data_IF_626866830284
#
_entry.id   IF_626866830284
#
_cell.length_a   1.000
_cell.length_b   1.000
_cell.length_c   1.000
_cell.angle_alpha   90.00
_cell.angle_beta   90.00
_cell.angle_gamma   90.00
#
_symmetry.space_group_name_H-M   'P 1'
#
loop_
_entity.id
_entity.type
_entity.pdbx_description
1 polymer ?
#
# COMPACT_ATOMS: atom_id res chain seq x y z
N UNK A 1 16.22 32.74 38.31
CA UNK A 1 16.65 31.85 38.08
C UNK A 1 16.82 31.12 36.14
N UNK A 2 18.64 31.59 36.49
CA UNK A 2 19.30 30.79 35.18
C UNK A 2 18.40 29.47 34.34
N UNK A 3 17.46 28.98 33.34
CA UNK A 3 17.35 28.06 33.31
C UNK A 3 18.57 27.99 31.99
N UNK A 4 19.36 26.68 32.78
CA UNK A 4 20.54 26.02 32.19
C UNK A 4 19.62 25.69 31.14
N UNK A 5 19.88 25.69 29.65
CA UNK A 5 19.58 25.52 28.85
C UNK A 5 20.50 24.34 28.57
N UNK A 6 20.59 23.10 28.99
CA UNK A 6 21.18 22.30 28.69
C UNK A 6 21.21 21.45 27.51
N UNK A 7 22.53 21.49 26.60
CA UNK A 7 22.84 21.60 25.51
C UNK A 7 22.15 20.67 24.79
N UNK A 8 21.11 20.48 23.98
CA UNK A 8 20.47 18.89 23.55
C UNK A 8 20.96 19.09 22.27
N UNK A 9 21.64 18.23 21.84
CA UNK A 9 21.74 18.09 20.18
C UNK A 9 21.03 17.17 19.43
N UNK A 10 20.54 17.43 18.34
CA UNK A 10 19.53 17.09 17.71
C UNK A 10 19.93 16.16 16.53
N UNK A 11 19.66 15.12 16.16
CA UNK A 11 19.49 14.15 15.08
C UNK A 11 18.45 14.64 14.01
N UNK A 12 18.47 14.80 12.96
CA UNK A 12 17.18 14.86 12.28
C UNK A 12 16.97 13.66 10.88
N UNK A 13 15.87 13.70 11.02
CA UNK A 13 15.45 12.69 9.96
C UNK A 13 14.55 13.47 9.30
N UNK A 14 14.23 12.58 7.44
CA UNK A 14 12.75 13.15 6.94
C UNK A 14 12.22 11.97 6.90
N UNK A 15 11.41 11.61 6.73
CA UNK A 15 10.29 10.38 6.55
C UNK A 15 9.13 10.69 5.45
N UNK A 16 9.16 9.94 4.55
CA UNK A 16 7.83 9.99 3.42
C UNK A 16 7.11 8.75 3.80
N UNK A 17 6.06 9.21 3.91
CA UNK A 17 4.55 8.41 4.22
C UNK A 17 3.62 8.58 3.31
N UNK A 18 2.57 7.55 2.74
CA UNK A 18 1.78 7.84 2.08
C UNK A 18 0.53 8.97 3.11
N UNK A 19 -0.49 9.80 2.69
CA UNK A 19 -1.09 10.84 3.38
C UNK A 19 -2.09 10.31 4.22
N UNK A 20 -2.55 9.34 3.94
CA UNK A 20 -3.81 8.51 4.87
C UNK A 20 -3.63 7.75 6.04
N UNK A 21 -1.58 7.32 5.75
CA UNK A 21 -1.15 6.80 7.50
C UNK A 21 -0.10 7.77 7.22
N UNK A 22 0.04 8.60 7.55
CA UNK A 22 1.17 9.81 7.81
C UNK A 22 1.12 9.82 9.29
N UNK A 23 -0.63 10.09 9.99
CA UNK A 23 -0.60 10.14 11.23
C UNK A 23 0.11 8.94 12.09
N UNK A 24 -0.50 7.68 11.52
CA UNK A 24 0.02 6.70 12.38
C UNK A 24 1.75 6.31 12.03
N UNK A 25 2.05 6.64 11.05
CA UNK A 25 3.71 7.16 11.24
C UNK A 25 4.10 8.35 12.09
N UNK A 26 3.62 9.15 11.91
CA UNK A 26 3.88 10.13 13.51
C UNK A 26 3.91 9.53 14.72
N UNK A 27 3.14 8.98 15.29
CA UNK A 27 2.40 8.36 16.58
C UNK A 27 4.18 7.63 16.49
N UNK A 28 3.77 6.42 15.81
CA UNK A 28 4.87 5.35 15.61
C UNK A 28 6.47 5.89 16.01
N UNK A 29 6.75 6.87 15.29
CA UNK A 29 8.28 7.61 14.89
C UNK A 29 8.18 8.19 16.56
N UNK A 30 7.24 9.04 17.14
CA UNK A 30 7.29 9.44 18.02
C UNK A 30 7.71 8.09 19.61
N UNK A 31 7.45 7.46 19.44
CA UNK A 31 7.33 6.05 20.19
C UNK A 31 9.03 5.79 20.18
N UNK A 32 9.88 6.04 19.08
CA UNK A 32 10.86 6.08 19.40
C UNK A 32 11.70 7.34 19.82
N UNK A 33 11.31 8.12 20.04
CA UNK A 33 11.71 9.75 20.56
C UNK A 33 12.04 10.39 19.21
N UNK A 34 11.13 10.65 18.10
CA UNK A 34 11.32 11.44 16.93
C UNK A 34 10.01 12.52 17.45
N UNK A 35 10.91 14.12 17.16
CA UNK A 35 9.68 14.99 17.37
C UNK A 35 9.08 15.88 16.25
N UNK A 36 8.05 15.99 16.33
CA UNK A 36 7.78 17.17 14.36
C UNK A 36 9.16 17.90 14.59
N UNK A 37 9.40 18.76 13.41
CA UNK A 37 10.16 19.83 13.74
C UNK A 37 9.59 21.08 13.23
N UNK A 38 8.71 21.81 14.30
CA UNK A 38 8.23 23.13 14.23
C UNK A 38 8.67 24.10 12.97
N UNK A 39 9.93 23.76 13.12
CA UNK A 39 10.53 25.33 12.17
C UNK A 39 10.28 24.77 10.75
N UNK A 40 10.27 23.45 9.93
CA UNK A 40 10.03 23.21 9.09
C UNK A 40 8.72 22.39 8.85
N UNK A 41 7.82 23.47 7.85
CA UNK A 41 6.28 22.67 7.64
C UNK A 41 6.70 21.17 6.82
N UNK A 42 5.82 20.51 6.86
CA UNK A 42 5.07 19.49 6.02
C UNK A 42 5.41 19.72 4.86
N UNK A 43 5.94 18.94 4.05
CA UNK A 43 5.87 19.23 2.34
C UNK A 43 4.60 17.64 1.98
N UNK A 44 3.53 18.52 1.76
CA UNK A 44 2.28 17.58 0.88
C UNK A 44 2.82 17.36 -0.06
N UNK A 45 2.45 15.98 -0.90
CA UNK A 45 2.60 15.85 -2.26
C UNK A 45 0.96 15.25 -2.44
N UNK A 46 0.63 15.02 -3.28
CA UNK A 46 -1.03 14.85 -3.62
C UNK A 46 -1.08 12.90 -3.13
N UNK A 47 -0.18 12.18 -3.00
CA UNK A 47 -0.39 10.90 -2.19
C UNK A 47 0.56 10.70 -1.55
N UNK A 48 2.25 11.65 -1.23
CA UNK A 48 3.41 11.21 -0.04
C UNK A 48 3.47 12.79 0.67
N UNK A 49 3.28 12.54 1.67
CA UNK A 49 3.84 13.57 2.50
C UNK A 49 4.94 13.42 3.06
N UNK A 50 6.25 14.50 2.71
CA UNK A 50 7.41 14.09 3.84
C UNK A 50 7.60 15.31 5.39
N UNK A 51 7.88 14.39 5.79
CA UNK A 51 8.05 15.25 7.07
C UNK A 51 9.35 15.26 7.53
N UNK A 52 9.76 16.26 8.21
CA UNK A 52 11.10 16.28 8.93
C UNK A 52 10.98 15.84 10.48
N UNK A 53 11.64 15.17 11.09
CA UNK A 53 11.39 15.14 12.32
C UNK A 53 13.00 15.54 13.09
N UNK A 54 13.03 15.36 14.67
CA UNK A 54 14.15 15.53 15.03
C UNK A 54 13.99 14.84 16.53
N UNK A 55 15.14 14.25 16.70
CA UNK A 55 15.55 13.55 18.21
C UNK A 55 16.70 14.00 19.17
N UNK A 56 16.68 13.80 20.16
CA UNK A 56 18.06 13.68 21.10
C UNK A 56 18.75 13.09 20.48
N UNK A 57 20.26 13.46 20.74
CA UNK A 57 21.61 13.05 20.40
C UNK A 57 21.70 11.64 21.31
N UNK A 58 21.24 12.04 23.19
CA UNK A 58 21.34 11.66 24.24
C UNK A 58 20.57 10.54 24.49
N UNK A 59 20.39 9.69 23.73
CA UNK A 59 19.37 8.52 23.85
C UNK A 59 20.01 6.94 24.36
N UNK A 60 20.19 6.59 25.75
CA UNK A 60 20.35 5.63 26.04
C UNK A 60 20.46 4.48 25.24
N UNK A 61 19.38 3.92 24.98
CA UNK A 61 18.53 2.87 24.45
C UNK A 61 19.07 2.88 22.83
N UNK A 62 20.19 3.48 22.08
CA UNK A 62 19.82 4.00 20.79
C UNK A 62 20.02 2.86 19.71
N UNK A 63 20.33 2.05 20.06
CA UNK A 63 20.89 0.78 19.20
C UNK A 63 19.65 -0.27 19.16
N UNK A 64 18.75 -0.37 20.18
CA UNK A 64 17.56 -1.30 20.13
C UNK A 64 16.94 -0.40 19.78
N UNK A 65 16.51 0.96 19.82
CA UNK A 65 15.11 1.61 19.10
C UNK A 65 15.32 1.57 17.61
N UNK A 66 16.96 1.73 17.51
CA UNK A 66 17.28 2.10 15.95
C UNK A 66 17.00 0.48 15.14
N UNK A 67 17.10 -0.55 15.64
CA UNK A 67 16.24 -1.79 15.49
C UNK A 67 14.72 -2.25 16.12
N UNK A 68 14.35 -1.45 16.35
CA UNK A 68 12.90 -1.84 16.82
C UNK A 68 12.21 -0.50 15.33
N UNK A 69 12.94 0.63 15.16
CA UNK A 69 12.15 1.06 14.22
C UNK A 69 12.59 0.19 12.62
N UNK A 70 13.52 0.21 12.25
CA UNK A 70 13.73 -0.84 11.52
C UNK A 70 12.58 -1.93 11.37
N UNK A 71 12.33 -2.74 12.57
CA UNK A 71 11.21 -3.52 12.42
C UNK A 71 9.83 -2.97 12.13
N UNK A 72 9.56 -1.85 12.64
CA UNK A 72 8.85 -1.29 12.30
C UNK A 72 8.60 -0.47 10.64
N UNK A 73 9.57 -0.50 10.42
CA UNK A 73 9.44 0.06 8.49
C UNK A 73 9.13 -1.25 8.24
N UNK A 74 9.82 -2.59 8.03
CA UNK A 74 9.32 -3.92 7.54
C UNK A 74 8.51 -4.03 7.93
N UNK A 75 7.93 -4.20 8.96
CA UNK A 75 6.33 -4.46 9.16
C UNK A 75 4.96 -3.38 8.11
N UNK A 76 5.38 -1.92 8.03
CA UNK A 76 4.35 -1.12 7.55
C UNK A 76 4.89 -1.43 5.97
N UNK A 77 6.04 -1.45 5.86
CA UNK A 77 5.94 -2.17 4.34
C UNK A 77 5.45 -3.31 3.74
N UNK A 78 5.52 -4.30 4.51
CA UNK A 78 4.73 -5.66 4.12
C UNK A 78 3.27 -5.64 4.69
N UNK A 79 2.39 -4.69 5.29
CA UNK A 79 0.94 -4.49 5.00
C UNK A 79 0.89 -3.58 3.93
N UNK A 80 1.93 -2.65 2.77
CA UNK A 80 1.63 -1.44 1.93
C UNK A 80 1.40 -3.00 1.01
N UNK A 81 2.14 -3.53 0.80
CA UNK A 81 1.92 -4.92 0.00
C UNK A 81 1.17 -5.94 -0.25
N UNK A 82 0.34 -6.20 0.93
CA UNK A 82 -0.91 -6.94 1.16
C UNK A 82 -1.97 -6.26 1.02
N UNK A 83 -1.68 -4.92 1.12
CA UNK A 83 -3.14 -3.73 0.29
C UNK A 83 -2.93 -3.47 -0.78
N UNK A 84 -1.49 -3.88 -1.51
CA UNK A 84 -1.49 -3.50 -2.54
C UNK A 84 -1.99 -5.14 -3.71
N UNK A 85 -2.05 -5.95 -2.86
CA UNK A 85 -2.03 -7.76 -3.64
C UNK A 85 -3.57 -7.95 -3.25
N UNK A 86 -4.48 -6.93 -2.74
CA UNK A 86 -5.65 -7.04 -2.64
C UNK A 86 -6.45 -6.53 -4.05
N UNK A 87 -6.16 -5.39 -4.92
CA UNK A 87 -6.52 -4.80 -5.89
C UNK A 87 -5.79 -5.90 -7.02
N UNK A 88 -4.04 -6.07 -6.97
CA UNK A 88 -3.00 -6.68 -8.09
C UNK A 88 -4.22 -8.24 -8.35
N UNK A 89 -4.69 -9.20 -7.81
CA UNK A 89 -4.99 -9.91 -8.17
C UNK A 89 -6.13 -9.71 -8.72
N UNK A 90 -7.08 -9.09 -8.30
CA UNK A 90 -8.74 -8.83 -9.12
C UNK A 90 -8.20 -8.14 -10.53
N UNK A 91 -7.13 -7.28 -10.74
CA UNK A 91 -6.55 -6.40 -11.75
C UNK A 91 -6.09 -7.41 -12.92
N UNK A 92 -5.61 -8.43 -12.43
CA UNK A 92 -4.96 -9.36 -13.21
C UNK A 92 -6.10 -10.60 -13.71
N UNK A 93 -7.15 -10.80 -12.82
CA UNK A 93 -8.26 -12.03 -13.13
C UNK A 93 -8.80 -11.10 -14.07
N UNK A 94 -9.26 -9.39 -14.42
CA UNK A 94 -10.19 -9.00 -14.82
C UNK A 94 -9.24 -9.09 -16.25
N UNK A 95 -7.53 -8.53 -16.40
CA UNK A 95 -7.24 -8.18 -17.56
C UNK A 95 -7.08 -9.39 -18.75
N UNK A 96 -6.86 -10.68 -17.77
CA UNK A 96 -7.49 -12.51 -18.26
C UNK A 96 -8.75 -12.22 -19.18
N UNK A 97 -9.58 -12.35 -18.37
CA UNK A 97 -10.63 -12.08 -19.24
C UNK A 97 -11.27 -11.27 -20.02
N UNK A 98 -10.49 -9.68 -20.04
CA UNK A 98 -10.81 -8.98 -21.20
C UNK A 98 -10.16 -9.11 -22.32
N UNK A 99 -8.18 -9.68 -22.04
CA UNK A 99 -7.51 -10.78 -23.28
C UNK A 99 -8.44 -11.56 -24.12
N UNK A 100 -9.26 -12.30 -23.35
CA UNK A 100 -9.90 -13.89 -23.85
C UNK A 100 -10.97 -12.98 -24.66
N UNK A 101 -11.81 -12.21 -23.91
CA UNK A 101 -12.87 -11.39 -25.10
C UNK A 101 -12.62 -10.80 -26.16
N UNK A 102 -11.97 -9.97 -25.83
CA UNK A 102 -10.67 -9.17 -27.18
C UNK A 102 -10.60 -10.64 -28.20
N UNK A 103 -9.96 -11.77 -27.97
CA UNK A 103 -9.71 -12.68 -28.89
C UNK A 103 -10.73 -12.81 -29.64
N UNK A 104 -11.73 -13.53 -29.14
CA UNK A 104 -12.87 -13.31 -29.07
C UNK A 104 -13.61 -12.85 -30.19
N UNK A 105 -13.36 -11.59 -30.07
CA UNK A 105 -13.61 -10.47 -30.82
C UNK A 105 -13.31 -10.76 -31.99
N UNK A 106 -11.77 -10.60 -31.90
CA UNK A 106 -10.97 -10.52 -32.98
C UNK A 106 -11.45 -11.63 -34.20
N UNK A 107 -11.24 -12.80 -33.34
CA UNK A 107 -11.99 -14.38 -34.26
C UNK A 107 -13.14 -14.12 -34.92
N UNK A 108 -14.20 -13.24 -34.18
CA UNK A 108 -15.71 -13.09 -34.33
C UNK A 108 -15.09 -12.01 -36.66
N UNK A 109 -14.29 -10.71 -36.07
CA UNK A 109 -14.11 -10.37 -37.47
C UNK A 109 -13.62 -10.86 -38.65
N UNK A 110 -12.51 -11.59 -37.99
CA UNK A 110 -12.00 -12.41 -39.64
C UNK A 110 -12.98 -13.42 -40.16
N UNK A 111 -14.02 -14.36 -39.30
CA UNK A 111 -14.62 -14.91 -39.74
C UNK A 111 -15.66 -14.67 -40.84
N UNK A 112 -16.10 -13.10 -40.46
CA UNK A 112 -16.61 -12.31 -41.50
C UNK A 112 -15.93 -11.91 -43.15
N UNK A 113 -14.90 -11.84 -42.16
CA UNK A 113 -13.66 -11.35 -43.75
C UNK A 113 -13.19 -12.28 -44.83
N UNK A 114 -13.47 -14.09 -44.38
CA UNK A 114 -13.45 -14.92 -44.70
C UNK A 114 -13.90 -15.25 -46.14
N UNK A 115 -13.91 -15.60 -47.26
CA UNK A 115 -14.28 -16.26 -48.65
C UNK A 115 -14.33 -17.44 -48.33
N UNK A 116 -15.38 -18.39 -48.43
CA UNK A 116 -16.63 -17.84 -48.39
C UNK A 116 -16.91 -17.00 -46.80
N UNK A 117 -17.84 -16.54 -46.89
CA UNK A 117 -17.96 -15.57 -45.03
C UNK A 117 -18.74 -16.65 -44.08
N UNK A 118 -18.05 -16.43 -42.90
CA UNK A 118 -18.39 -18.04 -41.97
C UNK A 118 -19.49 -17.47 -40.83
N UNK A 119 -20.19 -16.83 -41.21
CA UNK A 119 -21.32 -15.83 -40.76
C UNK A 119 -22.02 -16.39 -39.37
N UNK A 120 -22.03 -17.98 -39.41
CA UNK A 120 -22.45 -18.71 -38.19
C UNK A 120 -21.31 -18.56 -37.32
N UNK A 121 -19.73 -18.92 -37.33
CA UNK A 121 -18.99 -18.44 -36.69
C UNK A 121 -18.98 -17.39 -35.89
N UNK A 122 -18.95 -16.06 -36.91
CA UNK A 122 -18.57 -14.77 -36.13
C UNK A 122 -20.22 -14.95 -34.85
N UNK A 123 -21.23 -15.56 -35.04
CA UNK A 123 -22.23 -15.03 -34.16
C UNK A 123 -21.60 -15.76 -33.47
N UNK A 124 -21.16 -17.26 -33.04
CA UNK A 124 -20.77 -18.16 -32.34
C UNK A 124 -19.42 -17.45 -31.34
N UNK A 125 -18.41 -16.83 -32.13
CA UNK A 125 -17.43 -16.06 -31.42
C UNK A 125 -18.36 -14.51 -30.35
N UNK A 126 -18.43 -13.71 -31.35
CA UNK A 126 -18.94 -12.65 -31.16
C UNK A 126 -20.03 -12.18 -29.44
N UNK A 127 -20.93 -13.86 -29.42
CA UNK A 127 -21.53 -13.19 -28.05
C UNK A 127 -20.66 -14.14 -26.85
N UNK A 128 -19.37 -15.22 -26.94
CA UNK A 128 -18.76 -14.55 -25.59
C UNK A 128 -17.67 -13.75 -25.74
N UNK A 129 -17.51 -13.28 -27.16
CA UNK A 129 -16.51 -12.06 -27.11
C UNK A 129 -17.27 -10.99 -25.75
N UNK A 130 -18.77 -10.39 -26.35
CA UNK A 130 -19.09 -9.29 -25.33
C UNK A 130 -19.54 -9.42 -24.42
N UNK A 131 -19.97 -11.13 -23.66
CA UNK A 131 -19.67 -11.71 -22.31
C UNK A 131 -18.18 -10.81 -21.92
N UNK A 132 -17.40 -11.59 -22.41
CA UNK A 132 -15.96 -11.16 -21.93
C UNK A 132 -15.83 -10.31 -21.35
N UNK A 133 -16.41 -8.78 -22.18
CA UNK A 133 -16.08 -7.90 -21.78
C UNK A 133 -17.24 -7.01 -20.73
N UNK A 134 -18.61 -7.42 -20.93
CA UNK A 134 -19.31 -7.30 -19.15
C UNK A 134 -19.02 -8.05 -17.84
N UNK A 135 -18.34 -9.22 -18.16
CA UNK A 135 -17.74 -10.26 -17.08
C UNK A 135 -16.39 -9.71 -15.92
N UNK A 136 -15.54 -9.13 -16.36
CA UNK A 136 -14.60 -8.65 -16.01
C UNK A 136 -15.02 -7.34 -14.69
N UNK A 137 -15.96 -6.80 -14.90
CA UNK A 137 -16.39 -5.77 -13.91
C UNK A 137 -16.85 -6.77 -12.34
N UNK A 138 -17.75 -7.33 -12.70
CA UNK A 138 -18.21 -8.35 -11.79
C UNK A 138 -17.20 -9.26 -11.03
N UNK A 139 -16.44 -9.72 -11.37
CA UNK A 139 -15.10 -10.62 -11.24
C UNK A 139 -14.52 -9.77 -10.27
N UNK A 140 -13.97 -8.81 -10.85
CA UNK A 140 -13.32 -7.80 -9.84
C UNK A 140 -14.01 -7.29 -8.95
N UNK A 141 -15.12 -7.28 -8.88
CA UNK A 141 -15.79 -6.86 -7.20
C UNK A 141 -15.82 -7.56 -6.44
N UNK A 142 -16.34 -8.99 -7.49
CA UNK A 142 -16.00 -9.97 -6.19
C UNK A 142 -14.84 -10.83 -5.68
N UNK A 143 -13.52 -10.60 -6.60
CA UNK A 143 -12.70 -11.03 -6.26
C UNK A 143 -12.05 -9.89 -5.40
N UNK A 144 -11.97 -8.68 -5.62
CA UNK A 144 -11.52 -7.57 -4.15
C UNK A 144 -12.26 -7.80 -2.91
N UNK A 145 -13.51 -8.39 -3.08
CA UNK A 145 -14.23 -8.52 -1.93
C UNK A 145 -13.38 -10.01 -1.33
N UNK A 146 -13.50 -10.90 -1.91
CA UNK A 146 -12.70 -12.14 -1.30
C UNK A 146 -11.40 -11.94 -0.52
N UNK A 147 -10.71 -11.31 -1.37
CA UNK A 147 -8.88 -11.06 -1.12
C UNK A 147 -9.42 -10.12 0.34
N UNK A 148 -9.75 -8.99 0.36
CA UNK A 148 -9.82 -8.17 0.97
C UNK A 148 -10.71 -9.36 2.50
N UNK A 149 -11.15 -9.69 2.37
CA UNK A 149 -11.91 -10.89 3.82
C UNK A 149 -10.39 -11.76 4.13
N UNK A 150 -9.68 -11.81 3.22
CA UNK A 150 -8.49 -13.38 3.81
C UNK A 150 -7.14 -12.40 4.37
N UNK A 151 -6.98 -11.03 3.48
CA UNK A 151 -5.81 -10.04 3.75
C UNK A 151 -5.96 -9.56 4.77
N UNK A 152 -7.35 -8.69 5.06
CA UNK A 152 -8.03 -8.03 6.03
C UNK A 152 -7.49 -8.59 7.66
N UNK A 153 -7.55 -9.95 8.04
CA UNK A 153 -7.16 -9.90 9.18
C UNK A 153 -5.51 -10.27 9.55
N UNK A 154 -4.62 -10.36 7.98
CA UNK A 154 -3.50 -10.30 8.38
C UNK A 154 -2.59 -9.37 8.64
N UNK A 155 -3.26 -7.97 7.63
CA UNK A 155 -3.04 -6.52 7.96
C UNK A 155 -3.44 -6.18 9.82
N UNK A 156 -4.13 -6.50 10.22
CA UNK A 156 -4.62 -6.29 11.59
C UNK A 156 -3.59 -7.10 12.63
N UNK A 157 -3.10 -8.31 12.09
CA UNK A 157 -2.62 -8.99 13.12
C UNK A 157 -1.13 -8.25 13.21
N UNK A 158 -0.54 -7.11 11.91
CA UNK A 158 0.55 -6.64 11.76
C UNK A 158 0.53 -5.53 12.43
N UNK A 159 -0.86 -4.60 11.96
CA UNK A 159 -0.82 -3.84 13.11
C UNK A 159 -0.61 -3.93 14.34
N UNK A 160 -1.28 -5.09 15.26
CA UNK A 160 -0.79 -5.08 16.25
C UNK A 160 0.57 -5.45 16.88
N UNK A 161 1.04 -5.89 15.86
CA UNK A 161 2.39 -6.44 16.28
C UNK A 161 3.38 -5.11 15.37
N UNK A 162 3.11 -3.98 15.39
CA UNK A 162 3.62 -2.74 15.20
C UNK A 162 2.74 -2.13 16.83
N UNK A 163 2.23 -2.01 17.10
CA UNK A 163 1.62 -1.21 18.51
C UNK A 163 2.54 -1.82 19.88
N UNK A 164 3.42 -3.41 19.28
CA UNK A 164 3.71 -4.35 20.54
C UNK A 164 5.05 -3.45 20.75
N UNK A 165 5.59 -3.36 18.89
CA UNK A 165 7.20 -2.40 18.85
C UNK A 165 7.12 -1.45 18.95
N UNK A 166 6.24 -0.07 18.94
CA UNK A 166 5.95 0.68 19.75
C UNK A 166 5.68 1.09 21.19
N UNK A 167 4.79 -0.12 21.40
CA UNK A 167 5.00 0.46 23.38
C UNK A 167 6.35 -0.51 23.84
N UNK A 168 7.19 -1.54 23.31
CA UNK A 168 8.76 -1.58 23.47
C UNK A 168 9.42 -0.41 23.16
N UNK A 169 9.11 0.15 21.83
CA UNK A 169 10.01 1.13 22.02
C UNK A 169 9.96 2.50 23.00
N UNK A 170 8.73 2.91 23.22
CA UNK A 170 8.45 4.44 24.41
C UNK A 170 9.16 3.58 25.80
N UNK A 171 8.81 2.50 25.99
CA UNK A 171 9.63 1.87 27.02
C UNK A 171 10.69 2.11 27.50
N UNK A 172 11.65 2.30 26.46
CA UNK A 172 13.44 2.49 26.01
C UNK A 172 13.68 3.57 26.22
N UNK A 173 12.96 4.50 26.10
CA UNK A 173 13.22 5.98 25.85
C UNK A 173 13.12 6.58 27.45
#
# INVERSE_FOLDING_TARGET
MIQQKDFVGYEYKEITAPTDRISLYMDCYESFGWQMDENMPAVSGMHHTTLRMKRDRKIINKMELTRLQHHFEACAKEIETLEKSKTSVASIWALIVGIIGTAFMAGSTFAVTHEPPMILLCILLAVPGLIGWALPYFLYRRIVVKQTKKIQPLIEAKQDEIYDICEKGHSLL
#
